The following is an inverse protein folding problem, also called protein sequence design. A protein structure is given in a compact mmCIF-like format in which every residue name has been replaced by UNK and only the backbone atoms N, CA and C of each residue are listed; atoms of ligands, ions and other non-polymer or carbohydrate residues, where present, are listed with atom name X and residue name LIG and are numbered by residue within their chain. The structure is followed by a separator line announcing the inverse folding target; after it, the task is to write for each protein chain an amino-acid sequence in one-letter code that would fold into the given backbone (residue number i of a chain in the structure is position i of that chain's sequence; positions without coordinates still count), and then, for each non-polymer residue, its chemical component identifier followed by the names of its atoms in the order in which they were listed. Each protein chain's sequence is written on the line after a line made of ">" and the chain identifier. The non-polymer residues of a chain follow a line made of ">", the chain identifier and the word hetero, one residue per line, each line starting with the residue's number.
data_IF_522846194028
#
_entry.id   IF_522846194028
#
_cell.length_a   1.000
_cell.length_b   1.000
_cell.length_c   1.000
_cell.angle_alpha   90.00
_cell.angle_beta   90.00
_cell.angle_gamma   90.00
#
_symmetry.space_group_name_H-M   'P 1'
#
loop_
_entity.id
_entity.type
_entity.pdbx_description
1 polymer ?
#
# COMPACT_ATOMS: atom_id res chain seq x y z
N UNK A 1 -2.59 -30.74 9.47
CA UNK A 1 -3.76 -29.68 10.51
C UNK A 1 -4.63 -29.26 9.95
N UNK A 2 -5.91 -29.59 10.28
CA UNK A 2 -7.36 -29.08 9.23
C UNK A 2 -8.04 -27.43 8.99
N UNK A 3 -6.90 -26.51 8.68
CA UNK A 3 -7.72 -25.22 8.76
C UNK A 3 -8.70 -25.16 8.36
N UNK A 4 -9.44 -25.74 6.87
CA UNK A 4 -11.02 -26.12 6.45
C UNK A 4 -11.72 -26.31 7.94
N UNK A 5 -11.63 -27.35 8.59
CA UNK A 5 -12.44 -27.92 9.65
C UNK A 5 -12.68 -26.81 10.44
N UNK A 6 -11.59 -26.13 10.82
CA UNK A 6 -11.89 -25.15 11.41
C UNK A 6 -13.09 -23.76 11.40
N UNK A 7 -12.87 -23.40 10.27
CA UNK A 7 -13.44 -22.76 9.34
C UNK A 7 -15.20 -23.72 9.09
N UNK A 8 -15.57 -24.21 9.86
CA UNK A 8 -16.87 -25.47 10.11
C UNK A 8 -17.30 -24.69 11.08
N UNK A 9 -16.66 -24.31 11.96
CA UNK A 9 -16.98 -23.82 13.66
C UNK A 9 -17.28 -22.21 13.39
N UNK A 10 -16.30 -21.78 12.71
CA UNK A 10 -15.54 -20.39 13.05
C UNK A 10 -16.24 -19.28 11.66
N UNK A 11 -16.73 -18.23 11.68
CA UNK A 11 -17.19 -17.33 10.59
C UNK A 11 -15.75 -17.22 10.20
N UNK A 12 -15.43 -17.59 8.20
CA UNK A 12 -14.07 -17.09 8.11
C UNK A 12 -13.94 -15.04 7.69
N UNK A 13 -15.54 -14.94 7.74
CA UNK A 13 -15.63 -13.38 7.12
C UNK A 13 -14.56 -12.41 8.80
N UNK A 14 -14.63 -13.22 9.63
CA UNK A 14 -14.25 -12.23 10.72
C UNK A 14 -12.77 -12.79 11.08
N UNK A 15 -12.72 -14.21 10.70
CA UNK A 15 -11.63 -15.24 11.49
C UNK A 15 -10.18 -14.67 10.70
N UNK A 16 -9.57 -13.36 10.60
CA UNK A 16 -8.40 -12.98 10.37
C UNK A 16 -7.56 -13.85 10.29
N UNK A 17 -7.14 -14.04 12.18
CA UNK A 17 -6.09 -14.64 12.45
C UNK A 17 -5.78 -16.20 11.96
N UNK A 18 -7.15 -16.97 11.84
CA UNK A 18 -7.12 -18.05 11.14
C UNK A 18 -6.57 -18.39 9.98
N UNK A 19 -6.36 -16.96 8.85
CA UNK A 19 -6.27 -17.01 7.50
C UNK A 19 -4.96 -16.93 7.67
N UNK A 20 -4.72 -15.81 8.13
CA UNK A 20 -2.67 -15.03 8.31
C UNK A 20 -2.31 -16.43 8.81
N UNK A 21 -2.38 -17.23 10.04
CA UNK A 21 -1.70 -18.51 10.14
C UNK A 21 -1.66 -19.86 9.28
N UNK A 22 -2.72 -19.71 8.28
CA UNK A 22 -2.93 -20.84 7.33
C UNK A 22 -2.58 -20.81 5.93
N UNK A 23 -2.25 -19.07 5.81
CA UNK A 23 -1.69 -18.57 4.86
C UNK A 23 0.58 -19.07 5.30
N UNK A 24 1.01 -18.36 6.84
CA UNK A 24 2.10 -18.47 6.96
C UNK A 24 2.17 -20.17 7.17
N UNK A 25 1.45 -21.06 7.41
CA UNK A 25 1.83 -22.62 7.55
C UNK A 25 2.22 -22.62 6.03
N UNK A 26 1.45 -22.53 5.07
CA UNK A 26 1.29 -22.59 3.68
C UNK A 26 2.59 -22.49 3.02
N UNK A 27 3.11 -21.18 3.25
CA UNK A 27 4.43 -20.46 3.19
C UNK A 27 5.64 -21.94 3.19
N UNK A 28 5.61 -22.37 4.38
CA UNK A 28 6.47 -23.45 5.11
C UNK A 28 6.22 -24.63 4.71
N UNK A 29 5.11 -25.21 4.55
CA UNK A 29 4.86 -26.36 4.06
C UNK A 29 4.05 -26.73 3.23
N UNK A 30 3.89 -25.76 1.55
CA UNK A 30 3.54 -26.23 0.31
C UNK A 30 3.89 -25.12 -0.67
N UNK A 31 3.63 -25.21 -1.75
CA UNK A 31 4.61 -24.37 -3.19
C UNK A 31 3.50 -22.91 -3.09
N UNK A 32 4.53 -22.24 -3.60
CA UNK A 32 4.09 -20.46 -3.79
C UNK A 32 2.66 -20.43 -4.67
N UNK A 33 1.95 -21.61 -5.52
CA UNK A 33 0.60 -21.12 -6.13
C UNK A 33 -0.45 -21.62 -4.58
N UNK A 34 -0.30 -22.76 -3.65
CA UNK A 34 -0.93 -22.99 -3.21
C UNK A 34 -1.14 -22.00 -2.23
N UNK A 35 -0.24 -21.24 -1.79
CA UNK A 35 0.15 -20.19 -0.83
C UNK A 35 -1.11 -19.10 -1.56
N UNK A 36 -0.86 -18.80 -2.69
CA UNK A 36 -1.54 -17.84 -2.97
C UNK A 36 -3.13 -18.20 -3.54
N UNK A 37 -3.15 -19.22 -3.48
CA UNK A 37 -4.85 -19.82 -3.66
C UNK A 37 -5.13 -19.64 -2.01
N UNK A 38 -4.37 -19.79 -1.25
CA UNK A 38 -5.69 -19.19 0.25
C UNK A 38 -4.97 -18.12 0.54
N UNK A 39 -4.27 -16.45 0.25
CA UNK A 39 -4.58 -15.66 0.25
C UNK A 39 -5.79 -15.15 -0.67
N UNK A 40 -6.01 -15.50 -2.04
CA UNK A 40 -6.86 -15.41 -2.79
C UNK A 40 -8.39 -15.86 -2.15
N UNK A 41 -8.50 -17.03 -1.86
CA UNK A 41 -9.52 -17.69 -0.85
C UNK A 41 -10.26 -16.37 0.21
N UNK A 42 -9.27 -16.26 0.94
CA UNK A 42 -9.05 -15.47 2.55
C UNK A 42 -9.39 -14.12 1.95
N UNK A 43 -9.55 -13.00 1.03
CA UNK A 43 -9.60 -11.63 0.36
C UNK A 43 -10.85 -11.73 -0.08
N UNK A 44 -11.40 -13.18 -0.78
CA UNK A 44 -12.74 -13.01 -1.18
C UNK A 44 -13.63 -13.21 0.15
N UNK A 45 -13.23 -13.85 1.20
CA UNK A 45 -13.82 -14.53 2.59
C UNK A 45 -13.88 -13.12 3.53
N UNK A 46 -13.06 -12.88 3.41
CA UNK A 46 -13.14 -11.55 4.54
C UNK A 46 -13.12 -10.08 4.71
N UNK A 47 -14.39 -9.95 5.14
CA UNK A 47 -14.83 -7.91 4.63
C UNK A 47 -14.22 -7.01 5.87
N UNK A 48 -14.57 -5.73 5.30
CA UNK A 48 -14.56 -4.79 6.12
C UNK A 48 -12.42 -4.28 6.61
N UNK A 49 -12.38 -4.07 7.77
CA UNK A 49 -11.33 -3.58 8.07
C UNK A 49 -10.42 -5.06 8.18
N UNK A 50 -10.60 -6.03 8.41
CA UNK A 50 -9.59 -7.20 8.46
C UNK A 50 -9.67 -7.47 6.81
N UNK A 51 -10.29 -6.69 5.92
CA UNK A 51 -9.76 -6.94 4.54
C UNK A 51 -7.93 -6.73 4.54
N UNK A 52 -8.17 -5.40 4.83
CA UNK A 52 -6.89 -4.87 4.50
C UNK A 52 -5.70 -5.39 5.42
N UNK A 53 -5.59 -5.48 6.34
CA UNK A 53 -4.68 -6.16 6.78
C UNK A 53 -4.35 -7.33 6.09
N UNK A 54 -5.30 -7.89 5.53
CA UNK A 54 -4.81 -9.45 4.63
C UNK A 54 -4.50 -9.23 3.19
N UNK A 55 -4.78 -8.17 2.23
CA UNK A 55 -3.72 -7.54 1.77
C UNK A 55 -2.76 -6.94 1.75
N UNK A 56 -2.88 -6.23 2.61
CA UNK A 56 -0.54 -6.25 3.01
C UNK A 56 0.00 -6.93 3.19
N UNK A 57 -0.69 -7.96 4.19
CA UNK A 57 -0.16 -9.56 4.46
C UNK A 57 0.54 -10.03 3.02
N UNK A 58 -0.62 -10.26 1.86
CA UNK A 58 -0.37 -10.92 0.78
C UNK A 58 0.17 -10.07 0.03
N UNK A 59 0.19 -8.80 -0.08
CA UNK A 59 1.51 -8.17 -0.47
C UNK A 59 3.23 -7.91 -0.09
N UNK A 60 3.08 -8.03 0.51
CA UNK A 60 4.41 -8.72 1.65
C UNK A 60 4.94 -10.37 1.01
N UNK A 61 3.77 -11.02 1.20
CA UNK A 61 4.39 -12.28 0.99
C UNK A 61 4.82 -12.47 -1.17
N UNK A 62 4.01 -11.50 -1.51
CA UNK A 62 4.04 -11.90 -3.30
C UNK A 62 5.46 -11.01 -3.12
N UNK A 63 5.57 -9.88 -2.71
CA UNK A 63 7.39 -9.44 -2.62
C UNK A 63 8.75 -9.99 -2.04
N UNK A 64 8.31 -10.74 -1.33
CA UNK A 64 9.26 -12.14 -0.69
C UNK A 64 9.25 -12.97 -1.59
N UNK A 65 7.80 -13.85 -2.19
CA UNK A 65 7.89 -14.97 -2.73
C UNK A 65 8.61 -14.82 -4.55
N UNK A 66 8.37 -13.82 -5.27
CA UNK A 66 8.46 -13.56 -6.32
C UNK A 66 8.95 -11.96 -6.87
N UNK A 67 9.25 -11.74 -5.79
CA UNK A 67 10.38 -9.91 -6.03
C UNK A 67 8.95 -8.89 -6.67
N UNK A 68 9.40 -7.93 -7.18
CA UNK A 68 8.63 -7.00 -7.10
C UNK A 68 7.78 -6.82 -8.22
N UNK A 69 8.21 -7.75 -9.43
CA UNK A 69 7.11 -8.24 -10.31
C UNK A 69 5.71 -8.86 -10.06
N UNK A 70 5.88 -9.45 -9.10
CA UNK A 70 4.88 -10.11 -8.38
C UNK A 70 4.08 -9.58 -7.49
N UNK A 71 4.59 -8.98 -6.62
CA UNK A 71 4.05 -7.43 -5.80
C UNK A 71 3.03 -6.94 -6.35
N UNK A 72 3.87 -6.26 -7.48
CA UNK A 72 2.92 -5.48 -8.67
C UNK A 72 1.88 -6.17 -9.71
N UNK A 73 1.61 -7.46 -9.79
CA UNK A 73 1.05 -8.29 -9.73
C UNK A 73 -0.33 -8.27 -9.15
N UNK A 74 0.06 -8.77 -7.86
CA UNK A 74 -0.92 -8.54 -6.49
C UNK A 74 -1.63 -7.40 -6.54
N UNK A 75 -0.58 -6.28 -6.46
CA UNK A 75 -1.28 -4.83 -5.84
C UNK A 75 -2.74 -4.36 -7.47
N UNK A 76 -2.03 -5.02 -8.57
CA UNK A 76 -2.75 -4.47 -9.70
C UNK A 76 -3.87 -5.40 -9.51
N UNK A 77 -4.39 -6.64 -9.11
CA UNK A 77 -5.53 -7.50 -9.07
C UNK A 77 -6.29 -7.21 -7.83
N UNK A 78 -5.49 -6.14 -6.92
CA UNK A 78 -6.33 -5.98 -5.67
C UNK A 78 -7.05 -4.90 -5.88
N UNK A 79 -6.78 -3.77 -7.14
CA UNK A 79 -7.35 -2.72 -7.02
C UNK A 79 -9.10 -2.25 -6.94
N UNK A 80 -9.42 -3.48 -7.30
CA UNK A 80 -11.08 -3.22 -7.22
C UNK A 80 -11.24 -4.10 -5.69
N UNK A 81 -10.67 -4.28 -4.76
CA UNK A 81 -10.75 -4.64 -3.82
C UNK A 81 -10.66 -3.93 -2.64
N UNK A 82 -11.63 -3.08 -2.34
CA UNK A 82 -12.07 -2.10 -1.47
C UNK A 82 -12.30 -2.63 0.04
N UNK A 83 -11.87 -1.76 1.51
CA UNK A 83 -11.26 -0.60 1.47
C UNK A 83 -9.62 -1.10 1.22
N UNK A 84 -8.69 -0.08 1.15
CA UNK A 84 -7.11 0.20 1.25
C UNK A 84 -6.63 0.84 2.96
N UNK A 85 -5.56 0.73 3.04
CA UNK A 85 -4.83 1.27 3.68
C UNK A 85 -3.70 2.13 2.95
N UNK A 86 -3.40 3.52 3.78
CA UNK A 86 -2.34 4.21 3.44
C UNK A 86 -1.03 3.27 2.97
N UNK A 87 -0.71 2.54 4.33
CA UNK A 87 0.30 1.40 4.08
C UNK A 87 0.28 0.33 3.12
N UNK A 88 -0.86 0.17 2.47
CA UNK A 88 -0.80 -0.71 1.37
C UNK A 88 -0.38 0.13 -0.04
N UNK A 89 -0.24 1.25 -0.50
CA UNK A 89 0.68 2.13 -1.09
C UNK A 89 1.90 2.64 -0.54
N UNK A 90 2.02 2.82 0.23
CA UNK A 90 3.46 2.95 0.67
C UNK A 90 4.48 2.00 0.84
N UNK A 91 4.06 0.64 1.53
CA UNK A 91 4.80 -0.55 0.75
C UNK A 91 5.27 -1.08 -0.79
N UNK A 92 4.09 -0.81 -1.48
CA UNK A 92 4.56 -0.82 -2.64
C UNK A 92 5.27 0.30 -3.38
N UNK A 93 5.55 1.78 -3.26
CA UNK A 93 5.99 2.42 -3.20
C UNK A 93 7.51 2.39 -3.31
N UNK A 94 7.37 1.92 -1.98
CA UNK A 94 8.99 0.60 -1.03
C UNK A 94 9.77 0.35 -2.10
N UNK A 95 8.78 -1.29 -2.56
CA UNK A 95 8.62 -2.53 -3.23
C UNK A 95 9.73 -1.35 -4.57
N UNK A 96 9.35 -0.29 -5.09
CA UNK A 96 9.41 0.63 -6.07
C UNK A 96 11.04 0.90 -6.38
N UNK A 97 11.62 1.84 -4.84
CA UNK A 97 12.22 1.88 -4.73
C UNK A 97 13.51 1.13 -4.26
N UNK A 98 13.10 -0.05 -3.99
CA UNK A 98 14.11 -1.15 -3.65
C UNK A 98 15.03 -1.88 -4.92
N UNK A 99 13.81 -1.33 -6.32
CA UNK A 99 14.06 -1.57 -7.65
C UNK A 99 14.98 -0.98 -8.25
N UNK A 100 16.52 -1.41 -8.94
CA UNK A 100 17.24 -1.04 -9.74
C UNK A 100 16.85 -1.33 -11.41
N UNK A 101 16.78 -0.23 -12.30
CA UNK A 101 16.48 0.64 -11.59
C UNK A 101 15.15 1.39 -11.41
N UNK A 102 14.89 2.14 -10.38
CA UNK A 102 13.98 2.55 -9.52
C UNK A 102 13.31 3.48 -10.50
N UNK A 103 11.59 3.55 -10.66
CA UNK A 103 11.30 4.08 -11.99
C UNK A 103 10.58 5.09 -11.37
N UNK A 104 10.74 6.39 -11.38
CA UNK A 104 9.85 7.56 -10.68
C UNK A 104 8.71 7.96 -11.58
N UNK A 105 8.06 6.77 -12.92
CA UNK A 105 6.87 7.01 -12.96
C UNK A 105 6.32 6.19 -12.99
N UNK A 106 6.05 4.85 -12.36
CA UNK A 106 5.56 3.93 -11.35
C UNK A 106 5.52 4.79 -9.73
N UNK A 107 6.18 5.47 -9.26
CA UNK A 107 6.37 6.38 -7.99
C UNK A 107 5.15 7.14 -8.00
N UNK A 108 5.26 7.97 -9.25
CA UNK A 108 4.19 9.07 -9.54
C UNK A 108 2.67 8.24 -9.51
N UNK A 109 2.58 7.06 -10.36
CA UNK A 109 1.71 6.43 -10.31
C UNK A 109 1.01 5.89 -9.23
N UNK A 110 1.48 5.51 -8.18
CA UNK A 110 1.50 5.10 -6.88
C UNK A 110 1.05 6.25 -5.84
N UNK A 111 1.51 7.52 -6.34
CA UNK A 111 1.06 8.45 -5.14
C UNK A 111 0.07 9.18 -5.68
N UNK A 112 -0.62 8.94 -6.78
CA UNK A 112 -1.74 9.45 -7.23
C UNK A 112 -2.55 8.57 -6.79
N UNK A 113 -2.63 7.20 -7.06
CA UNK A 113 -3.96 6.52 -6.45
C UNK A 113 -3.96 6.57 -4.84
N UNK A 114 -3.15 6.70 -4.12
CA UNK A 114 -3.10 7.09 -2.22
C UNK A 114 -3.62 8.46 -2.70
N UNK A 115 -3.04 9.43 -3.39
CA UNK A 115 -3.89 10.96 -3.04
C UNK A 115 -5.40 10.59 -3.74
N UNK A 116 -5.72 9.75 -4.50
CA UNK A 116 -7.26 9.57 -4.92
C UNK A 116 -7.88 8.98 -3.26
N UNK A 117 -7.63 8.51 -2.41
CA UNK A 117 -8.48 7.79 -1.49
C UNK A 117 -8.16 8.78 -0.26
N UNK A 118 -6.99 9.53 -0.18
CA UNK A 118 -6.19 9.56 1.24
C UNK A 118 -5.68 11.16 1.06
N UNK A 119 -5.79 11.80 0.31
CA UNK A 119 -5.49 13.21 -0.08
C UNK A 119 -5.90 14.26 0.72
N UNK A 120 -7.28 13.81 1.55
CA UNK A 120 -8.25 14.90 2.12
C UNK A 120 -7.50 15.09 3.67
N UNK A 121 -6.97 14.13 3.60
CA UNK A 121 -6.59 13.93 5.48
C UNK A 121 -5.55 13.67 5.67
N UNK A 122 -4.25 12.45 4.52
CA UNK A 122 -3.22 12.41 4.75
C UNK A 122 -2.07 13.50 4.43
N UNK A 123 -1.45 14.82 5.17
CA UNK A 123 -0.50 15.66 4.92
C UNK A 123 1.08 15.04 4.72
N UNK A 124 0.99 13.84 5.28
CA UNK A 124 2.64 13.59 5.14
C UNK A 124 2.27 12.88 3.41
N UNK A 125 1.32 12.10 2.94
CA UNK A 125 1.45 11.61 1.85
C UNK A 125 2.03 12.86 0.69
N UNK A 126 1.22 13.90 1.14
CA UNK A 126 1.21 14.90 0.06
C UNK A 126 2.73 15.45 0.34
N UNK A 127 3.59 15.72 1.60
CA UNK A 127 5.29 16.08 2.01
C UNK A 127 6.13 15.09 1.08
N UNK A 128 5.13 13.76 1.23
CA UNK A 128 6.21 12.73 0.88
C UNK A 128 6.37 12.59 -0.83
N UNK A 129 5.11 13.02 -1.48
CA UNK A 129 5.59 13.05 -2.48
C UNK A 129 6.60 14.47 -3.02
N UNK A 130 6.06 15.38 -2.67
CA UNK A 130 6.61 16.47 -2.92
C UNK A 130 8.37 16.01 -2.76
N UNK A 131 8.85 15.87 -2.12
CA UNK A 131 10.14 15.12 -1.79
C UNK A 131 10.92 14.30 -2.42
N UNK A 132 9.59 13.38 -2.74
CA UNK A 132 10.30 12.24 -3.68
C UNK A 132 10.27 13.25 -5.01
N UNK A 133 9.57 14.14 -6.03
CA UNK A 133 9.89 14.89 -6.65
C UNK A 133 11.09 15.76 -6.83
N UNK A 134 11.83 15.67 -5.71
CA UNK A 134 12.49 16.48 -5.56
C UNK A 134 14.34 15.85 -5.26
N UNK A 135 14.10 14.92 -4.76
CA UNK A 135 14.98 13.70 -4.38
C UNK A 135 15.62 12.61 -5.27
N UNK A 136 14.59 12.67 -6.20
CA UNK A 136 14.51 11.32 -6.87
C UNK A 136 15.50 11.70 -8.15
N UNK A 137 16.24 10.95 -8.82
CA UNK A 137 17.30 11.07 -10.23
C UNK A 137 16.80 11.79 -11.27
N UNK A 138 15.48 10.86 -11.22
CA UNK A 138 14.51 11.22 -12.25
C UNK A 138 13.24 12.33 -12.07
N UNK A 139 13.13 12.72 -11.03
CA UNK A 139 12.33 13.61 -10.20
C UNK A 139 11.97 14.80 -10.98
N UNK A 140 11.12 15.60 -11.33
CA UNK A 140 10.70 17.13 -11.01
C UNK A 140 10.63 18.14 -10.36
N UNK A 141 11.17 18.70 -9.81
CA UNK A 141 11.63 19.71 -8.98
C UNK A 141 10.44 20.31 -9.48
N UNK A 142 9.91 21.10 -10.92
CA UNK A 142 8.85 22.06 -11.50
C UNK A 142 7.61 21.94 -11.16
N UNK A 143 7.39 20.29 -10.91
CA UNK A 143 5.91 19.44 -10.02
C UNK A 143 5.59 20.18 -8.83
N UNK A 144 6.45 20.72 -8.03
CA UNK A 144 6.18 20.60 -6.81
C UNK A 144 5.40 21.59 -6.29
N UNK A 145 5.22 22.61 -7.62
CA UNK A 145 4.59 23.95 -7.19
C UNK A 145 3.12 23.45 -7.24
N UNK A 146 2.80 22.69 -8.40
CA UNK A 146 1.70 21.98 -8.65
C UNK A 146 1.07 21.36 -7.44
N UNK A 147 1.87 20.11 -7.02
CA UNK A 147 1.63 19.29 -5.87
C UNK A 147 1.07 20.23 -4.96
N UNK A 148 1.99 20.84 -4.16
CA UNK A 148 1.77 21.61 -2.99
C UNK A 148 0.12 22.41 -3.36
N UNK A 149 0.21 23.29 -4.64
CA UNK A 149 -1.14 23.93 -4.71
C UNK A 149 -2.33 22.56 -5.03
N UNK A 150 -2.39 21.47 -5.45
CA UNK A 150 -3.07 20.92 -5.71
C UNK A 150 -3.86 20.08 -3.53
N UNK A 151 -2.80 19.87 -2.69
CA UNK A 151 -2.87 19.24 -1.45
C UNK A 151 -3.50 21.06 -0.93
N UNK A 152 -2.66 22.06 -0.85
CA UNK A 152 -3.73 23.03 -0.27
C UNK A 152 -5.49 23.04 -0.49
N UNK A 153 -5.96 22.67 -1.51
CA UNK A 153 -6.91 22.57 -2.35
C UNK A 153 -7.95 21.61 -1.57
N UNK A 154 -6.99 19.96 -1.39
CA UNK A 154 -7.74 19.12 -0.54
C UNK A 154 -8.07 18.43 0.53
N UNK A 155 -6.85 18.68 0.71
CA UNK A 155 -6.97 18.74 2.40
C UNK A 155 -7.61 19.52 3.35
N UNK A 156 -8.16 19.04 4.30
CA UNK A 156 -9.14 19.46 5.38
C UNK A 156 -8.53 20.14 6.47
N UNK A 157 -9.27 21.03 7.43
CA UNK A 157 -9.03 21.03 8.36
C UNK A 157 -7.75 21.45 8.88
N UNK A 158 -7.53 20.48 9.59
CA UNK A 158 -6.39 20.66 10.74
C UNK A 158 -4.70 19.66 10.07
N UNK A 159 -5.44 18.90 8.69
CA UNK A 159 -4.36 18.37 7.93
C UNK A 159 -3.65 19.60 6.71
N UNK A 160 -4.47 20.76 6.46
CA UNK A 160 -4.64 21.99 5.86
C UNK A 160 -3.48 22.50 6.31
N UNK A 161 -2.95 22.90 7.69
CA UNK A 161 -2.71 23.87 8.89
C UNK A 161 -1.46 22.83 8.95
N UNK A 162 -1.15 21.51 9.64
CA UNK A 162 0.06 20.66 9.14
C UNK A 162 0.76 20.77 7.89
N UNK A 163 0.33 20.53 6.88
CA UNK A 163 1.06 20.34 5.51
C UNK A 163 1.82 21.96 5.45
N UNK A 164 0.96 22.93 5.86
CA UNK A 164 1.58 24.59 5.39
C UNK A 164 2.74 24.56 6.35
N UNK A 165 2.75 24.06 7.65
CA UNK A 165 3.52 23.98 8.63
C UNK A 165 4.76 23.21 8.08
N UNK A 166 4.58 21.76 8.17
CA UNK A 166 5.75 20.83 7.23
C UNK A 166 6.33 21.49 5.59
N UNK A 167 5.81 22.38 4.82
CA UNK A 167 6.66 22.86 4.06
C UNK A 167 6.90 23.77 4.24
N UNK A 168 6.64 24.97 5.42
CA UNK A 168 7.72 25.96 5.36
C UNK A 168 8.65 25.47 6.07
N UNK A 169 8.54 24.51 7.35
CA UNK A 169 9.86 24.02 7.76
C UNK A 169 10.77 23.15 6.71
N UNK A 170 10.39 22.15 5.93
CA UNK A 170 11.23 21.63 4.62
C UNK A 170 11.38 22.87 3.98
N UNK A 171 11.14 24.20 3.77
CA UNK A 171 12.15 25.49 3.05
C UNK A 171 13.06 25.90 3.60
N UNK A 172 12.66 26.03 4.76
CA UNK A 172 13.81 27.16 5.74
C UNK A 172 15.08 25.98 6.29
N UNK A 173 15.16 24.68 5.89
CA UNK A 173 16.03 24.01 6.24
C UNK A 173 16.75 23.68 5.30
N UNK A 174 16.87 24.36 3.66
CA UNK A 174 17.62 24.24 2.89
C UNK A 174 18.47 25.82 2.60
#
# INVERSE_FOLDING_TARGET
>A
MRFEEAFAHLKPQVCLPLWISWAEWSESAKSQEDTEAIFKKAIIAVTGASSVTLKEKYLDWAYRSGGYKKARAVFKSLQESRPFSVEFFRKMMQFEKEQEPCKMVNLREYYERALREFGTSDSDLWMDYIKEELNHPFGKPENCGQIYWRAMKMLQGQSAELFVAKHAMHQAGH
#
